data_IF_416335288964
#
_entry.id   IF_416335288964
#
_cell.length_a   1.000
_cell.length_b   1.000
_cell.length_c   1.000
_cell.angle_alpha   90.00
_cell.angle_beta   90.00
_cell.angle_gamma   90.00
#
_symmetry.space_group_name_H-M   'P 1'
#
loop_
_entity.id
_entity.type
_entity.pdbx_description
1 polymer ?
#
# COMPACT_ATOMS: atom_id res chain seq x y z
N UNK A 1 23.68 -17.37 4.30
CA UNK A 1 24.21 -15.99 4.18
C UNK A 1 23.66 -14.74 3.66
N UNK A 2 24.78 -14.82 2.74
CA UNK A 2 24.86 -13.32 2.30
C UNK A 2 23.17 -13.14 1.31
N UNK A 3 22.76 -14.76 0.98
CA UNK A 3 21.52 -14.13 0.49
C UNK A 3 20.29 -13.54 1.34
N UNK A 4 20.31 -13.78 2.37
CA UNK A 4 19.45 -13.12 3.42
C UNK A 4 19.66 -11.85 3.68
N UNK A 5 20.56 -11.19 3.35
CA UNK A 5 20.90 -9.72 3.84
C UNK A 5 20.15 -8.50 2.41
N UNK A 6 20.45 -9.69 1.17
CA UNK A 6 19.77 -9.08 -0.17
C UNK A 6 18.30 -8.54 0.73
N UNK A 7 17.00 -9.78 1.04
CA UNK A 7 15.50 -9.03 1.16
C UNK A 7 15.77 -8.50 2.31
N UNK A 8 16.90 -8.35 3.43
CA UNK A 8 16.71 -7.27 4.39
C UNK A 8 17.05 -5.58 3.70
N UNK A 9 17.86 -5.39 3.01
CA UNK A 9 17.99 -4.29 2.28
C UNK A 9 17.23 -4.05 0.99
N UNK A 10 15.95 -4.31 0.86
CA UNK A 10 15.20 -3.65 -0.30
C UNK A 10 15.13 -2.11 -0.09
N UNK A 11 15.68 -1.33 -1.60
CA UNK A 11 15.28 -0.26 -1.64
C UNK A 11 13.84 0.70 -1.09
N UNK A 12 13.80 1.39 -0.90
CA UNK A 12 12.26 2.18 -1.02
C UNK A 12 11.08 2.02 -2.41
N UNK A 13 12.01 2.00 -3.31
CA UNK A 13 11.42 1.81 -4.39
C UNK A 13 10.82 0.23 -5.14
N UNK A 14 11.92 -0.60 -4.55
CA UNK A 14 11.63 -2.01 -4.85
C UNK A 14 10.46 -2.53 -3.95
N UNK A 15 10.35 -1.92 -2.33
CA UNK A 15 9.30 -1.72 -0.96
C UNK A 15 7.93 -1.16 -2.11
N UNK A 16 8.11 0.03 -2.49
CA UNK A 16 6.78 0.52 -3.37
C UNK A 16 6.30 -0.76 -4.41
N UNK A 17 6.97 -1.06 -5.32
CA UNK A 17 6.21 -1.44 -6.06
C UNK A 17 5.70 -3.23 -5.90
N UNK A 18 6.40 -3.46 -4.52
CA UNK A 18 6.11 -5.04 -4.16
C UNK A 18 4.50 -4.49 -3.38
N UNK A 19 4.60 -3.49 -2.87
CA UNK A 19 3.32 -3.33 -2.15
C UNK A 19 2.02 -3.44 -3.36
N UNK A 20 2.29 -2.46 -4.08
CA UNK A 20 1.70 -2.08 -5.18
C UNK A 20 1.37 -3.21 -5.94
N UNK A 21 2.04 -4.38 -6.35
CA UNK A 21 1.41 -5.48 -7.07
C UNK A 21 1.15 -6.19 -6.14
N UNK A 22 0.82 -6.47 -4.77
CA UNK A 22 0.43 -7.41 -3.92
C UNK A 22 -0.74 -6.56 -4.09
N UNK A 23 -1.09 -5.75 -3.72
CA UNK A 23 -2.85 -4.84 -3.26
C UNK A 23 -3.02 -5.21 -5.06
N UNK A 24 -2.57 -5.34 -5.92
CA UNK A 24 -3.21 -5.05 -7.32
C UNK A 24 -3.69 -6.56 -7.64
N UNK A 25 -3.09 -8.22 -7.04
CA UNK A 25 -3.20 -9.44 -7.21
C UNK A 25 -4.44 -9.48 -5.84
N UNK A 26 -4.27 -9.21 -4.72
CA UNK A 26 -5.28 -8.93 -4.08
C UNK A 26 -6.90 -8.38 -4.06
N UNK A 27 -6.95 -7.56 -5.05
CA UNK A 27 -8.08 -6.77 -5.93
C UNK A 27 -8.48 -7.63 -6.80
N UNK A 28 -7.37 -8.25 -7.71
CA UNK A 28 -7.90 -8.87 -8.79
C UNK A 28 -8.82 -10.35 -8.47
N UNK A 29 -8.53 -10.89 -7.01
CA UNK A 29 -9.02 -12.23 -6.59
C UNK A 29 -10.31 -11.47 -5.79
N UNK A 30 -10.37 -10.26 -5.57
CA UNK A 30 -11.85 -10.11 -4.89
C UNK A 30 -12.87 -10.07 -5.78
N UNK A 31 -13.88 -10.01 -5.08
CA UNK A 31 -15.23 -10.31 -5.78
C UNK A 31 -15.69 -8.73 -6.36
N UNK A 32 -15.60 -8.63 -7.70
CA UNK A 32 -16.20 -7.38 -8.38
C UNK A 32 -15.06 -5.92 -8.04
N UNK A 33 -13.80 -6.66 -7.71
CA UNK A 33 -12.71 -6.24 -8.09
C UNK A 33 -12.35 -5.24 -6.30
N UNK A 34 -13.76 -5.33 -5.88
CA UNK A 34 -13.57 -4.81 -4.28
C UNK A 34 -12.86 -5.43 -2.86
N UNK A 35 -12.77 -4.68 -1.83
CA UNK A 35 -12.73 -4.57 -1.21
C UNK A 35 -12.53 -3.97 0.09
N UNK A 36 -12.95 -3.79 1.26
CA UNK A 36 -12.82 -3.03 2.31
C UNK A 36 -11.61 -2.58 2.57
N UNK A 37 -11.27 -1.61 3.05
CA UNK A 37 -10.12 -1.22 2.91
C UNK A 37 -9.55 -2.01 4.32
N UNK A 38 -9.94 -1.94 5.10
CA UNK A 38 -9.26 -2.89 6.60
C UNK A 38 -8.60 -4.50 6.11
N UNK A 39 -9.78 -5.09 5.85
CA UNK A 39 -9.34 -6.37 4.99
C UNK A 39 -7.80 -5.96 4.41
N UNK A 40 -8.18 -4.99 3.40
CA UNK A 40 -7.11 -5.15 2.37
C UNK A 40 -6.08 -4.66 3.18
N UNK A 41 -6.06 -4.12 4.31
CA UNK A 41 -4.14 -3.81 4.76
C UNK A 41 -3.50 -4.84 5.53
N UNK A 42 -4.63 -5.43 5.96
CA UNK A 42 -4.14 -7.06 6.62
C UNK A 42 -4.36 -7.75 5.95
N UNK A 43 -4.37 -7.93 4.72
CA UNK A 43 -4.02 -9.02 3.70
C UNK A 43 -2.47 -8.38 2.92
N UNK A 44 -2.72 -7.21 3.25
CA UNK A 44 -1.43 -6.47 2.25
C UNK A 44 -0.19 -7.42 3.21
N UNK A 45 -0.77 -6.70 4.68
CA UNK A 45 0.59 -7.14 5.62
C UNK A 45 1.17 -8.17 5.85
N UNK A 46 -0.08 -9.03 6.00
CA UNK A 46 0.33 -10.49 5.64
C UNK A 46 0.97 -11.23 4.72
N UNK A 47 0.67 -10.97 3.64
CA UNK A 47 1.00 -11.70 2.61
C UNK A 47 2.73 -10.40 1.89
N UNK A 48 2.89 -9.45 2.58
CA UNK A 48 3.83 -8.99 2.58
C UNK A 48 4.97 -9.08 3.52
N UNK A 49 5.18 -9.80 4.36
CA UNK A 49 5.96 -10.07 5.94
C UNK A 49 7.29 -10.67 5.30
N UNK A 50 6.79 -11.90 4.48
CA UNK A 50 8.22 -12.03 3.87
C UNK A 50 9.29 -11.43 3.48
N UNK A 51 8.90 -10.28 2.73
CA UNK A 51 9.94 -9.69 1.89
C UNK A 51 10.30 -8.64 2.69
N UNK A 52 10.43 -8.24 4.04
CA UNK A 52 10.95 -7.94 4.92
C UNK A 52 11.14 -6.14 4.65
N UNK A 53 10.04 -5.30 4.39
CA UNK A 53 10.50 -4.30 3.93
C UNK A 53 11.29 -3.46 4.73
N UNK A 54 11.47 -2.32 3.72
CA UNK A 54 12.43 -1.60 4.21
C UNK A 54 12.01 -1.08 5.68
N UNK A 55 12.55 -0.72 6.85
CA UNK A 55 12.42 0.23 8.05
C UNK A 55 10.90 -0.66 8.93
N UNK A 56 10.56 -1.36 8.03
CA UNK A 56 9.26 -2.03 8.57
C UNK A 56 9.21 -2.01 9.78
N UNK A 57 10.43 -2.81 10.31
CA UNK A 57 10.21 -3.40 11.64
C UNK A 57 10.80 -1.88 13.05
N UNK A 58 10.82 -0.92 12.31
CA UNK A 58 10.76 0.22 13.50
C UNK A 58 9.35 0.30 13.45
N UNK A 59 8.46 0.30 12.72
CA UNK A 59 7.05 0.82 13.17
C UNK A 59 5.80 -0.43 14.11
N UNK A 60 5.41 -0.29 14.28
CA UNK A 60 4.42 -1.08 15.42
C UNK A 60 3.48 -2.00 14.68
N UNK A 61 2.85 -1.07 13.51
CA UNK A 61 1.65 -1.99 13.06
C UNK A 61 2.18 -1.54 11.25
N UNK A 62 1.48 -2.23 10.09
CA UNK A 62 1.60 -1.63 8.99
C UNK A 62 1.24 -0.59 8.36
N UNK A 63 0.06 -0.58 9.22
CA UNK A 63 -0.72 0.50 8.84
C UNK A 63 0.07 1.78 9.44
N UNK A 64 0.43 1.95 10.48
CA UNK A 64 1.71 2.98 10.88
C UNK A 64 2.98 2.98 9.64
N UNK A 65 3.29 2.15 9.39
CA UNK A 65 4.49 1.90 8.21
C UNK A 65 3.85 2.24 7.03
N UNK A 66 2.57 2.27 6.85
CA UNK A 66 2.26 2.76 5.93
C UNK A 66 1.73 4.69 5.57
N UNK A 67 1.63 5.04 6.99
CA UNK A 67 1.32 6.01 7.39
C UNK A 67 2.68 6.78 7.44
N UNK A 68 3.67 6.61 7.86
CA UNK A 68 5.10 7.64 8.25
C UNK A 68 5.71 7.06 6.21
N UNK A 69 5.70 5.87 5.77
CA UNK A 69 6.38 6.26 4.86
C UNK A 69 5.56 6.54 3.51
N UNK A 70 4.42 6.48 3.50
CA UNK A 70 3.61 7.27 2.18
C UNK A 70 2.53 8.25 2.63
N UNK A 71 2.11 8.24 3.92
CA UNK A 71 1.30 9.14 4.28
C UNK A 71 -0.03 8.38 4.33
N UNK A 72 -0.10 7.19 4.65
CA UNK A 72 -1.24 6.39 4.60
C UNK A 72 -1.68 5.39 3.40
N UNK A 73 -2.72 4.96 3.67
CA UNK A 73 -2.78 3.97 2.88
C UNK A 73 -3.82 4.53 1.52
N UNK A 74 -4.76 5.65 1.82
CA UNK A 74 -5.71 6.68 0.68
C UNK A 74 -4.57 7.29 -0.25
N UNK A 75 -3.60 7.74 0.91
CA UNK A 75 -2.64 8.24 0.00
C UNK A 75 -1.67 7.96 -1.13
N UNK A 76 -1.29 6.15 -0.79
CA UNK A 76 -0.18 5.33 -1.69
C UNK A 76 -1.04 5.38 -2.14
N UNK A 77 -2.56 5.20 -2.55
CA UNK A 77 -3.21 4.60 -3.61
C UNK A 77 -3.95 6.35 -4.99
N UNK A 78 -3.36 6.90 -4.19
CA UNK A 78 -4.66 8.26 -4.62
C UNK A 78 -4.34 8.67 -6.22
N UNK A 79 -2.83 8.36 -6.18
CA UNK A 79 -2.50 8.68 -7.75
C UNK A 79 -2.76 8.10 -8.86
N UNK A 80 -3.06 6.96 -8.63
CA UNK A 80 -3.47 5.73 -9.67
C UNK A 80 -4.59 5.64 -10.35
N UNK A 81 -4.98 5.89 -11.05
CA UNK A 81 -6.87 6.21 -12.03
C UNK A 81 -7.04 4.51 -11.68
N UNK A 82 -6.37 3.54 -11.16
CA UNK A 82 -6.97 2.20 -11.62
C UNK A 82 -7.32 2.07 -10.05
N UNK A 83 -6.88 2.87 -8.94
CA UNK A 83 -7.71 2.37 -7.38
C UNK A 83 -9.04 3.31 -7.50
N UNK A 84 -10.34 2.74 -7.00
CA UNK A 84 -11.33 4.03 -6.44
C UNK A 84 -11.37 3.55 -5.39
N UNK A 85 -11.97 4.78 -4.52
CA UNK A 85 -12.71 4.91 -3.27
C UNK A 85 -13.73 4.72 -3.17
N UNK A 86 -14.55 4.14 -2.42
CA UNK A 86 -16.12 3.62 -2.81
C UNK A 86 -16.34 4.08 -1.07
N UNK A 87 -17.17 5.06 -0.71
CA UNK A 87 -17.17 5.44 0.92
C UNK A 87 -18.38 4.91 0.73
N UNK A 88 -19.17 4.47 1.84
CA UNK A 88 -20.58 3.47 1.98
C UNK A 88 -20.87 4.43 3.53
N UNK A 89 -21.54 5.09 3.90
CA UNK A 89 -21.81 5.27 5.06
C UNK A 89 -19.98 5.34 6.22
N UNK A 90 -20.01 4.41 6.87
CA UNK A 90 -18.43 4.34 7.44
C UNK A 90 -17.26 3.94 7.10
N UNK A 91 -17.81 2.94 6.10
CA UNK A 91 -17.06 1.99 5.50
C UNK A 91 -16.30 2.16 3.92
N UNK A 92 -15.08 2.28 3.80
CA UNK A 92 -14.54 2.55 2.85
C UNK A 92 -13.85 1.15 2.44
N UNK A 93 -14.44 0.98 1.18
CA UNK A 93 -13.96 0.00 0.23
C UNK A 93 -13.07 0.49 -1.23
N UNK A 94 -12.19 -0.30 -1.20
CA UNK A 94 -11.12 -0.10 -2.41
C UNK A 94 -11.66 -0.63 -3.49
N UNK A 95 -11.89 -0.70 -4.76
CA UNK A 95 -12.09 -1.08 -6.25
C UNK A 95 -10.78 -1.23 -7.03
N UNK A 96 -10.55 -2.04 -7.75
CA UNK A 96 -9.60 -2.10 -8.89
C UNK A 96 -10.16 -2.13 -10.56
N UNK A 97 -9.79 -0.88 -11.19
CA UNK A 97 -10.79 -1.19 -12.14
C UNK A 97 -9.59 -1.21 -13.29
N UNK A 98 -9.72 -2.90 -13.64
CA UNK A 98 -9.09 -3.59 -13.72
C UNK A 98 -7.96 -2.85 -15.35
N UNK A 99 -8.79 -2.86 -16.22
CA UNK A 99 -8.85 -2.18 -17.55
C UNK A 99 -8.05 -0.81 -17.83
N UNK A 100 -7.61 -0.55 -16.41
CA UNK A 100 -7.34 0.93 -16.13
C UNK A 100 -5.45 0.44 -15.72
N UNK A 101 -5.15 -0.74 -15.49
CA UNK A 101 -3.60 -0.36 -14.41
C UNK A 101 -2.74 -0.83 -15.61
N UNK A 102 -1.55 -0.20 -15.58
CA UNK A 102 -0.29 -0.05 -16.26
C UNK A 102 0.46 0.16 -15.08
N UNK A 103 1.61 -0.63 -15.20
CA UNK A 103 2.22 -1.11 -14.54
C UNK A 103 3.41 -0.40 -14.41
N UNK A 104 3.78 0.57 -15.61
CA UNK A 104 4.95 1.23 -15.92
C UNK A 104 4.26 2.84 -14.98
N UNK A 105 3.07 2.96 -14.95
CA UNK A 105 3.21 3.55 -14.12
C UNK A 105 3.39 3.61 -12.55
N UNK A 106 3.45 2.59 -11.72
CA UNK A 106 3.72 2.33 -10.35
C UNK A 106 5.61 2.52 -10.34
N UNK A 107 5.57 4.05 -10.36
CA UNK A 107 6.94 4.64 -9.99
C UNK A 107 7.28 5.57 -8.78
N UNK A 108 8.10 5.01 -7.87
CA UNK A 108 8.13 5.19 -6.44
C UNK A 108 8.60 6.59 -6.97
N UNK A 109 8.08 7.78 -6.44
CA UNK A 109 8.57 9.26 -6.39
C UNK A 109 9.00 9.85 -5.28
N UNK A 110 9.11 9.57 -4.16
CA UNK A 110 9.99 9.79 -3.36
C UNK A 110 9.05 10.54 -2.35
N UNK A 111 7.28 10.44 -2.68
CA UNK A 111 6.86 11.61 -2.10
C UNK A 111 6.57 11.08 -0.66
N UNK A 112 6.95 11.80 0.17
CA UNK A 112 6.58 11.97 1.59
C UNK A 112 5.96 12.79 2.03
N UNK A 113 5.18 13.06 3.24
CA UNK A 113 4.67 14.06 4.00
C UNK A 113 5.57 14.43 5.07
N UNK A 114 5.48 15.68 5.02
CA UNK A 114 5.85 16.92 5.87
C UNK A 114 4.57 16.44 7.47
N UNK A 115 5.54 16.86 8.37
CA UNK A 115 4.39 17.51 9.43
C UNK A 115 3.35 17.87 9.65
N UNK A 116 2.91 18.85 8.28
CA UNK A 116 2.16 19.81 7.90
C UNK A 116 1.29 19.05 7.38
N UNK A 117 1.15 17.81 7.16
CA UNK A 117 0.42 17.47 5.87
C UNK A 117 -0.55 17.05 6.62
N UNK A 118 -1.61 17.04 6.00
CA UNK A 118 -3.13 16.75 7.02
C UNK A 118 -3.30 14.90 6.28
N UNK A 119 -2.35 14.57 5.38
CA UNK A 119 -2.64 12.98 4.64
C UNK A 119 -2.55 12.30 6.08
N UNK A 120 -1.60 12.24 7.02
CA UNK A 120 -1.83 11.76 7.90
C UNK A 120 -3.24 11.09 8.98
N UNK A 121 -3.97 12.02 8.66
CA UNK A 121 -5.34 11.66 9.35
C UNK A 121 -6.51 10.68 8.31
N UNK A 122 -6.11 10.72 6.72
CA UNK A 122 -6.76 9.57 6.32
C UNK A 122 -6.43 8.37 6.73
N UNK A 123 -5.55 7.88 7.40
CA UNK A 123 -4.82 6.50 7.69
C UNK A 123 -5.14 6.48 9.39
N UNK A 124 -6.09 6.74 9.78
CA UNK A 124 -6.77 6.66 10.75
C UNK A 124 -7.14 4.89 11.02
N UNK A 125 -7.29 4.24 10.34
CA UNK A 125 -8.00 3.08 10.57
C UNK A 125 -7.56 1.83 10.69
#
# INVERSE_FOLDING_TARGET
MVQNNIKWNLTSEKCFEIIHLTLIDILTESKDGIRNINDLIRMLNSRTKVYKLHNYRKYNSFSKYLKIEYGGFLNFIEDYNFYGVIKCDKDINIKLYKNLVNLDDLKYSGKRLTKDSEWIFIDVL
#
